data_IF_870123936164
#
_entry.id   IF_870123936164
#
_cell.length_a   1.000
_cell.length_b   1.000
_cell.length_c   1.000
_cell.angle_alpha   90.00
_cell.angle_beta   90.00
_cell.angle_gamma   90.00
#
_symmetry.space_group_name_H-M   'P 1'
#
loop_
_entity.id
_entity.type
_entity.pdbx_description
1 polymer ?
2 non-polymer ?
3 non-polymer ?
4 non-polymer ?
5 non-polymer ?
6 water ?
#
# COMPACT_ATOMS: atom_id res chain seq x y z
N UNK A 87 -17.76 5.55 -11.22
CA UNK A 87 -18.27 5.38 -9.87
C UNK A 87 -19.76 5.72 -9.81
N UNK A 88 -20.50 5.02 -8.95
CA UNK A 88 -21.91 5.28 -8.75
C UNK A 88 -22.10 6.67 -8.17
N UNK A 89 -23.26 7.28 -8.44
CA UNK A 89 -23.54 8.61 -7.90
C UNK A 89 -23.72 8.60 -6.39
N UNK A 90 -23.28 9.67 -5.75
CA UNK A 90 -23.47 9.88 -4.32
C UNK A 90 -24.91 10.28 -4.04
N UNK A 91 -25.42 9.91 -2.87
CA UNK A 91 -26.78 10.27 -2.48
C UNK A 91 -26.80 11.56 -1.69
N UNK A 92 -27.95 12.22 -1.67
CA UNK A 92 -28.16 13.38 -0.82
C UNK A 92 -27.19 14.52 -1.02
N UNK A 93 -26.57 14.60 -2.20
CA UNK A 93 -25.72 15.74 -2.54
C UNK A 93 -26.53 17.04 -2.51
N UNK A 94 -26.19 17.93 -1.58
CA UNK A 94 -26.73 19.28 -1.56
C UNK A 94 -25.62 20.25 -1.24
N UNK A 95 -25.33 21.14 -2.19
CA UNK A 95 -24.19 22.03 -2.06
C UNK A 95 -22.89 21.27 -2.24
N UNK A 96 -21.81 21.84 -1.71
CA UNK A 96 -20.48 21.28 -1.89
C UNK A 96 -20.32 19.89 -1.26
N UNK A 97 -19.60 19.01 -1.95
CA UNK A 97 -19.26 17.69 -1.43
C UNK A 97 -17.92 17.76 -0.71
N UNK A 98 -17.84 17.19 0.49
CA UNK A 98 -16.59 17.17 1.27
C UNK A 98 -16.34 15.76 1.78
N UNK A 99 -15.20 15.20 1.40
CA UNK A 99 -14.83 13.83 1.75
C UNK A 99 -13.54 13.87 2.55
N UNK A 100 -13.20 12.77 3.20
CA UNK A 100 -11.92 12.73 3.91
C UNK A 100 -11.24 11.40 3.72
N UNK A 101 -9.91 11.40 3.88
CA UNK A 101 -9.11 10.18 3.91
C UNK A 101 -8.45 10.26 5.27
N UNK A 102 -8.65 9.23 6.11
CA UNK A 102 -8.29 9.36 7.54
C UNK A 102 -7.48 8.20 8.06
N UNK A 103 -6.19 8.14 7.69
CA UNK A 103 -5.32 7.03 8.12
C UNK A 103 -4.77 7.25 9.51
N UNK A 104 -4.39 6.16 10.18
CA UNK A 104 -3.61 6.27 11.42
C UNK A 104 -2.13 6.31 11.09
N UNK A 105 -1.34 6.98 11.92
CA UNK A 105 0.10 7.04 11.60
C UNK A 105 0.89 5.86 12.18
N UNK A 106 0.41 4.65 11.97
CA UNK A 106 1.10 3.45 12.46
C UNK A 106 2.26 3.04 11.55
N UNK A 107 2.37 3.68 10.40
CA UNK A 107 3.43 3.46 9.43
C UNK A 107 2.98 4.06 8.11
N UNK A 108 3.72 3.80 7.03
CA UNK A 108 3.32 4.35 5.72
C UNK A 108 2.15 3.58 5.12
N UNK A 109 1.59 4.06 4.01
CA UNK A 109 0.40 3.46 3.43
C UNK A 109 0.62 2.10 2.75
N UNK A 110 -0.39 1.23 2.84
CA UNK A 110 -0.38 -0.02 2.10
C UNK A 110 -1.51 -0.05 1.07
N UNK A 111 -1.67 -1.16 0.36
CA UNK A 111 -2.67 -1.24 -0.70
C UNK A 111 -4.10 -0.98 -0.23
N UNK A 112 -4.43 -1.45 0.96
CA UNK A 112 -5.74 -1.17 1.54
C UNK A 112 -5.99 0.33 1.69
N UNK A 113 -4.99 1.05 2.18
CA UNK A 113 -5.12 2.50 2.27
C UNK A 113 -5.36 3.09 0.90
N UNK A 114 -4.62 2.60 -0.08
CA UNK A 114 -4.70 3.19 -1.41
C UNK A 114 -6.12 3.23 -1.94
N UNK A 115 -6.89 2.17 -1.68
CA UNK A 115 -8.29 2.13 -2.12
C UNK A 115 -9.14 3.29 -1.55
N UNK A 116 -9.11 3.49 -0.24
CA UNK A 116 -9.86 4.60 0.37
C UNK A 116 -9.38 5.95 -0.18
N UNK A 117 -8.07 6.08 -0.33
CA UNK A 117 -7.51 7.34 -0.80
C UNK A 117 -7.95 7.64 -2.23
N UNK A 118 -7.83 6.63 -3.09
CA UNK A 118 -8.21 6.79 -4.48
C UNK A 118 -9.70 7.07 -4.65
N UNK A 119 -10.54 6.29 -3.98
CA UNK A 119 -11.98 6.46 -4.14
C UNK A 119 -12.42 7.84 -3.67
N UNK A 120 -11.93 8.26 -2.51
CA UNK A 120 -12.31 9.56 -2.00
C UNK A 120 -11.81 10.69 -2.88
N UNK A 121 -10.59 10.52 -3.40
CA UNK A 121 -10.05 11.50 -4.32
C UNK A 121 -10.86 11.53 -5.63
N UNK A 122 -11.17 10.36 -6.18
CA UNK A 122 -12.01 10.29 -7.38
C UNK A 122 -13.41 10.92 -7.21
N UNK A 123 -14.03 10.74 -6.05
CA UNK A 123 -15.33 11.38 -5.84
C UNK A 123 -15.21 12.89 -5.67
N UNK A 124 -14.12 13.34 -5.04
CA UNK A 124 -13.90 14.78 -4.91
C UNK A 124 -13.71 15.42 -6.29
N UNK A 125 -13.02 14.72 -7.18
CA UNK A 125 -12.84 15.20 -8.55
C UNK A 125 -14.18 15.22 -9.28
N UNK A 126 -14.86 14.08 -9.24
CA UNK A 126 -16.17 13.93 -9.88
C UNK A 126 -17.15 15.04 -9.48
N UNK A 127 -17.22 15.36 -8.19
CA UNK A 127 -18.18 16.33 -7.69
C UNK A 127 -17.62 17.75 -7.49
N UNK A 128 -16.40 17.97 -7.96
CA UNK A 128 -15.76 19.27 -7.83
C UNK A 128 -15.77 19.69 -6.36
N UNK A 129 -15.56 18.74 -5.48
CA UNK A 129 -15.61 19.02 -4.05
C UNK A 129 -14.22 19.09 -3.40
N UNK A 130 -14.18 18.95 -2.08
CA UNK A 130 -12.91 19.00 -1.38
C UNK A 130 -12.58 17.67 -0.71
N UNK A 131 -11.30 17.43 -0.50
CA UNK A 131 -10.85 16.24 0.21
C UNK A 131 -9.99 16.68 1.38
N UNK A 132 -10.29 16.14 2.55
CA UNK A 132 -9.53 16.44 3.77
C UNK A 132 -8.65 15.25 4.13
N UNK A 133 -7.37 15.51 4.39
CA UNK A 133 -6.49 14.48 4.96
C UNK A 133 -6.55 14.67 6.46
N UNK A 134 -7.01 13.66 7.20
CA UNK A 134 -7.08 13.77 8.65
C UNK A 134 -6.24 12.65 9.25
N UNK A 135 -5.14 13.01 9.89
CA UNK A 135 -4.28 12.01 10.50
C UNK A 135 -4.81 11.67 11.87
N UNK A 136 -5.19 10.41 12.06
CA UNK A 136 -5.92 10.00 13.25
C UNK A 136 -4.96 9.37 14.26
N UNK A 137 -4.28 10.24 15.00
CA UNK A 137 -3.18 9.84 15.86
C UNK A 137 -3.52 9.99 17.35
N UNK A 138 -4.70 9.52 17.76
CA UNK A 138 -5.14 9.62 19.16
C UNK A 138 -4.85 8.38 20.02
N UNK A 139 -4.01 7.49 19.54
CA UNK A 139 -3.55 6.36 20.36
C UNK A 139 -2.06 6.50 20.50
N UNK A 140 -1.62 7.03 21.65
CA UNK A 140 -0.22 7.45 21.78
C UNK A 140 0.76 6.29 21.62
N UNK A 141 0.35 5.07 21.94
CA UNK A 141 1.26 3.93 21.86
C UNK A 141 1.38 3.32 20.47
N UNK A 142 0.56 3.77 19.54
CA UNK A 142 0.54 3.21 18.20
C UNK A 142 0.99 4.20 17.13
N UNK A 143 1.66 5.25 17.55
CA UNK A 143 2.14 6.25 16.59
C UNK A 143 3.58 5.99 16.15
N UNK A 144 3.79 5.94 14.84
CA UNK A 144 5.12 5.91 14.28
C UNK A 144 5.47 7.32 13.82
N UNK A 145 6.42 7.96 14.50
CA UNK A 145 6.76 9.36 14.25
C UNK A 145 7.08 9.63 12.78
N UNK A 146 7.66 8.65 12.10
CA UNK A 146 8.05 8.86 10.70
C UNK A 146 6.84 8.94 9.76
N UNK A 147 5.71 8.38 10.19
CA UNK A 147 4.53 8.31 9.33
C UNK A 147 3.92 9.66 9.00
N UNK A 148 4.10 10.67 9.86
CA UNK A 148 3.51 11.96 9.59
C UNK A 148 4.00 12.52 8.26
N UNK A 149 5.28 12.31 7.96
CA UNK A 149 5.82 12.75 6.69
C UNK A 149 5.63 11.73 5.57
N UNK A 150 5.64 10.45 5.93
CA UNK A 150 5.55 9.39 4.90
C UNK A 150 4.19 9.35 4.23
N UNK A 151 3.13 9.52 5.01
CA UNK A 151 1.78 9.43 4.49
C UNK A 151 1.48 10.45 3.38
N UNK A 152 1.78 11.74 3.61
CA UNK A 152 1.48 12.64 2.49
C UNK A 152 2.35 12.37 1.25
N UNK A 153 3.59 11.93 1.46
CA UNK A 153 4.44 11.59 0.33
C UNK A 153 3.84 10.42 -0.47
N UNK A 154 3.27 9.45 0.23
CA UNK A 154 2.64 8.30 -0.42
C UNK A 154 1.42 8.74 -1.21
N UNK A 155 0.64 9.65 -0.65
CA UNK A 155 -0.53 10.20 -1.34
C UNK A 155 -0.12 10.94 -2.61
N UNK A 156 0.95 11.72 -2.53
CA UNK A 156 1.46 12.42 -3.71
C UNK A 156 1.85 11.40 -4.77
N UNK A 157 2.51 10.32 -4.36
CA UNK A 157 2.89 9.28 -5.30
C UNK A 157 1.67 8.72 -6.02
N UNK A 158 0.58 8.52 -5.29
CA UNK A 158 -0.65 8.00 -5.87
C UNK A 158 -1.31 8.97 -6.81
N UNK A 159 -0.90 10.23 -6.77
CA UNK A 159 -1.56 11.27 -7.55
C UNK A 159 -2.78 11.89 -6.89
N UNK A 160 -2.91 11.69 -5.58
CA UNK A 160 -4.04 12.23 -4.85
C UNK A 160 -3.74 13.68 -4.49
N UNK A 161 -4.69 14.55 -4.77
CA UNK A 161 -4.64 15.95 -4.34
C UNK A 161 -5.66 16.16 -3.24
N UNK A 162 -5.35 17.04 -2.28
CA UNK A 162 -6.33 17.33 -1.24
C UNK A 162 -6.28 18.79 -0.83
N UNK A 163 -7.17 19.20 0.07
CA UNK A 163 -7.43 20.63 0.30
C UNK A 163 -7.10 21.13 1.71
N UNK A 164 -7.03 20.20 2.67
CA UNK A 164 -6.77 20.56 4.06
C UNK A 164 -6.11 19.38 4.72
N UNK A 165 -5.18 19.66 5.63
CA UNK A 165 -4.57 18.61 6.44
C UNK A 165 -4.83 18.94 7.90
N UNK A 166 -5.36 17.95 8.63
CA UNK A 166 -5.76 18.14 10.02
C UNK A 166 -5.12 17.01 10.80
N UNK A 167 -4.55 17.30 11.96
CA UNK A 167 -3.94 16.25 12.78
C UNK A 167 -4.69 16.16 14.11
N UNK A 168 -5.20 14.98 14.46
CA UNK A 168 -6.09 14.90 15.61
C UNK A 168 -5.43 15.24 16.94
N UNK A 169 -4.14 14.98 17.08
CA UNK A 169 -3.48 15.28 18.35
C UNK A 169 -3.33 16.79 18.56
N UNK A 170 -3.59 17.59 17.52
CA UNK A 170 -3.62 19.04 17.68
C UNK A 170 -4.98 19.51 18.19
N UNK A 171 -5.93 18.57 18.27
CA UNK A 171 -7.32 18.92 18.53
C UNK A 171 -7.83 18.47 19.90
N UNK A 172 -6.94 18.13 20.82
CA UNK A 172 -7.40 17.60 22.11
C UNK A 172 -8.41 18.50 22.82
N UNK A 173 -8.17 19.81 22.86
CA UNK A 173 -9.08 20.71 23.57
C UNK A 173 -10.45 20.76 22.89
N UNK A 174 -10.46 20.48 21.59
CA UNK A 174 -11.72 20.42 20.87
C UNK A 174 -12.52 19.20 21.35
N UNK A 175 -11.85 18.06 21.46
CA UNK A 175 -12.55 16.87 21.96
C UNK A 175 -13.02 17.08 23.39
N UNK A 176 -12.24 17.79 24.19
CA UNK A 176 -12.64 18.05 25.58
C UNK A 176 -13.85 18.99 25.62
N UNK A 177 -13.81 20.02 24.79
CA UNK A 177 -14.92 20.98 24.66
C UNK A 177 -16.21 20.26 24.32
N UNK A 178 -16.14 19.38 23.34
CA UNK A 178 -17.35 18.68 22.92
C UNK A 178 -17.75 17.55 23.85
N UNK A 179 -16.81 17.04 24.65
CA UNK A 179 -17.18 16.14 25.74
C UNK A 179 -18.04 16.87 26.77
N UNK A 180 -17.59 18.06 27.17
CA UNK A 180 -18.34 18.89 28.13
C UNK A 180 -19.72 19.26 27.56
N UNK A 181 -19.78 19.58 26.28
CA UNK A 181 -21.07 19.92 25.67
C UNK A 181 -21.99 18.72 25.63
N UNK A 182 -21.44 17.55 25.33
CA UNK A 182 -22.23 16.33 25.24
C UNK A 182 -22.81 15.99 26.62
N UNK A 183 -21.98 16.12 27.65
CA UNK A 183 -22.42 15.95 29.03
C UNK A 183 -23.51 16.96 29.43
N UNK A 184 -23.36 18.22 29.03
CA UNK A 184 -24.36 19.23 29.35
C UNK A 184 -25.70 18.92 28.69
N UNK A 185 -25.63 18.37 27.48
CA UNK A 185 -26.82 17.98 26.75
C UNK A 185 -27.41 16.66 27.24
N UNK A 186 -26.79 16.06 28.26
CA UNK A 186 -27.27 14.80 28.80
C UNK A 186 -27.02 13.57 27.95
N UNK A 187 -25.98 13.62 27.12
CA UNK A 187 -25.70 12.54 26.20
C UNK A 187 -24.50 11.70 26.56
N UNK A 188 -23.90 11.98 27.70
CA UNK A 188 -22.75 11.21 28.16
C UNK A 188 -22.60 11.32 29.65
N UNK A 189 -21.82 10.42 30.22
CA UNK A 189 -21.59 10.41 31.65
C UNK A 189 -20.22 9.86 31.97
N UNK A 190 -19.68 10.19 33.15
CA UNK A 190 -18.42 9.61 33.57
C UNK A 190 -18.65 8.40 34.44
N UNK A 191 -18.21 7.25 33.95
CA UNK A 191 -18.44 5.98 34.65
C UNK A 191 -17.18 5.55 35.37
N UNK A 192 -17.33 5.35 36.68
CA UNK A 192 -16.24 4.93 37.54
C UNK A 192 -16.39 3.46 37.96
N UNK A 193 -17.36 2.76 37.36
CA UNK A 193 -17.58 1.35 37.66
C UNK A 193 -16.40 0.49 37.25
N UNK A 194 -16.21 -0.63 37.93
CA UNK A 194 -15.26 -1.62 37.47
C UNK A 194 -15.82 -2.18 36.17
N UNK A 195 -14.99 -2.22 35.12
CA UNK A 195 -15.46 -2.64 33.80
C UNK A 195 -16.28 -3.93 33.76
N UNK A 196 -15.90 -4.96 34.51
CA UNK A 196 -16.65 -6.22 34.47
C UNK A 196 -18.01 -6.12 35.14
N UNK A 197 -18.09 -5.32 36.20
CA UNK A 197 -19.36 -5.09 36.87
C UNK A 197 -20.29 -4.27 35.98
N UNK A 198 -19.72 -3.28 35.30
CA UNK A 198 -20.50 -2.50 34.33
C UNK A 198 -21.02 -3.38 33.21
N UNK A 199 -20.16 -4.28 32.72
CA UNK A 199 -20.53 -5.12 31.60
C UNK A 199 -21.70 -6.03 31.97
N UNK A 200 -21.69 -6.55 33.19
CA UNK A 200 -22.75 -7.42 33.66
C UNK A 200 -24.10 -6.70 33.66
N UNK A 201 -24.09 -5.44 34.10
CA UNK A 201 -25.30 -4.62 34.11
C UNK A 201 -25.74 -4.32 32.69
N UNK A 202 -24.78 -3.88 31.87
CA UNK A 202 -25.03 -3.51 30.48
C UNK A 202 -25.68 -4.64 29.69
N UNK A 203 -25.16 -5.86 29.86
CA UNK A 203 -25.64 -7.01 29.09
C UNK A 203 -27.06 -7.42 29.47
N UNK A 204 -27.50 -6.98 30.64
CA UNK A 204 -28.86 -7.24 31.09
C UNK A 204 -29.74 -5.99 30.96
N UNK A 205 -29.23 -4.98 30.27
CA UNK A 205 -30.01 -3.78 30.01
C UNK A 205 -30.26 -2.90 31.22
N UNK A 206 -29.39 -3.01 32.22
CA UNK A 206 -29.56 -2.28 33.47
C UNK A 206 -28.53 -1.16 33.58
N UNK A 207 -28.97 0.00 34.08
CA UNK A 207 -28.09 1.16 34.20
C UNK A 207 -27.27 1.13 35.48
N UNK A 208 -26.04 1.60 35.38
CA UNK A 208 -25.21 1.78 36.56
C UNK A 208 -25.63 3.10 37.22
N UNK A 209 -25.13 3.33 38.42
CA UNK A 209 -25.44 4.56 39.15
C UNK A 209 -24.97 5.81 38.42
N UNK A 210 -23.83 5.69 37.71
CA UNK A 210 -23.21 6.85 37.07
C UNK A 210 -24.15 7.46 36.03
N UNK A 211 -24.97 6.60 35.43
CA UNK A 211 -25.84 7.02 34.33
C UNK A 211 -26.92 7.98 34.80
N UNK A 212 -27.14 8.06 36.11
CA UNK A 212 -28.18 8.93 36.66
C UNK A 212 -27.67 10.27 37.14
N UNK A 213 -26.35 10.46 37.11
CA UNK A 213 -25.76 11.72 37.59
C UNK A 213 -26.20 12.90 36.73
N UNK A 214 -26.25 14.07 37.35
CA UNK A 214 -26.58 15.30 36.65
C UNK A 214 -25.36 15.96 36.02
N UNK A 215 -25.61 17.07 35.34
CA UNK A 215 -24.57 17.78 34.61
C UNK A 215 -23.34 18.12 35.47
N UNK A 216 -23.54 18.84 36.56
CA UNK A 216 -22.41 19.31 37.36
C UNK A 216 -21.67 18.17 38.06
N UNK A 217 -22.41 17.14 38.47
CA UNK A 217 -21.80 15.93 39.00
C UNK A 217 -20.87 15.26 37.97
N UNK A 218 -21.37 15.07 36.75
CA UNK A 218 -20.55 14.51 35.67
C UNK A 218 -19.39 15.42 35.31
N UNK A 219 -19.61 16.73 35.34
CA UNK A 219 -18.55 17.64 34.92
C UNK A 219 -17.40 17.58 35.90
N UNK A 220 -17.74 17.46 37.18
CA UNK A 220 -16.71 17.31 38.22
C UNK A 220 -15.91 16.01 38.03
N UNK A 221 -16.60 14.91 37.74
CA UNK A 221 -15.93 13.64 37.50
C UNK A 221 -15.05 13.73 36.26
N UNK A 222 -15.55 14.44 35.25
CA UNK A 222 -14.82 14.64 34.01
C UNK A 222 -13.49 15.34 34.30
N UNK A 223 -13.56 16.42 35.07
CA UNK A 223 -12.37 17.20 35.36
C UNK A 223 -11.38 16.37 36.18
N UNK A 224 -11.93 15.48 37.00
CA UNK A 224 -11.08 14.63 37.82
C UNK A 224 -10.30 13.61 37.01
N UNK A 225 -10.85 13.20 35.87
CA UNK A 225 -10.17 12.21 35.02
C UNK A 225 -8.77 12.63 34.65
N UNK A 226 -8.53 13.94 34.63
CA UNK A 226 -7.25 14.46 34.20
C UNK A 226 -6.12 14.20 35.20
N UNK A 227 -6.48 13.73 36.40
CA UNK A 227 -5.49 13.38 37.40
C UNK A 227 -5.65 11.94 37.89
N UNK A 228 -6.42 11.15 37.14
CA UNK A 228 -6.65 9.76 37.53
C UNK A 228 -5.74 8.81 36.77
N UNK A 229 -5.69 7.56 37.21
CA UNK A 229 -4.79 6.60 36.59
C UNK A 229 -5.40 5.93 35.36
N UNK A 230 -4.52 5.43 34.50
CA UNK A 230 -4.95 4.73 33.29
C UNK A 230 -5.97 3.66 33.61
N UNK A 231 -7.06 3.62 32.85
CA UNK A 231 -8.09 2.61 33.03
C UNK A 231 -9.07 2.77 34.19
N UNK A 232 -8.97 3.85 34.97
CA UNK A 232 -9.76 3.99 36.18
C UNK A 232 -11.15 4.60 36.00
N UNK A 233 -11.37 5.27 34.88
CA UNK A 233 -12.66 5.90 34.62
C UNK A 233 -12.75 6.13 33.12
N UNK A 234 -13.97 6.12 32.59
CA UNK A 234 -14.19 6.41 31.18
C UNK A 234 -15.39 7.33 31.03
N UNK A 235 -15.46 8.05 29.92
CA UNK A 235 -16.70 8.69 29.52
C UNK A 235 -17.45 7.74 28.58
N UNK A 236 -18.74 7.55 28.86
CA UNK A 236 -19.62 6.71 28.04
C UNK A 236 -20.71 7.54 27.40
N UNK A 237 -20.98 7.28 26.12
CA UNK A 237 -22.05 7.96 25.43
C UNK A 237 -23.35 7.26 25.81
N UNK A 238 -24.39 8.01 26.15
CA UNK A 238 -25.66 7.37 26.46
C UNK A 238 -26.31 6.94 25.15
N UNK A 239 -26.53 5.64 24.98
CA UNK A 239 -27.23 5.15 23.80
C UNK A 239 -28.50 4.43 24.24
N UNK A 240 -28.59 3.14 23.96
CA UNK A 240 -29.73 2.33 24.34
C UNK A 240 -29.19 1.10 25.07
N UNK A 241 -29.49 0.97 26.35
CA UNK A 241 -28.96 -0.15 27.12
C UNK A 241 -29.60 -1.47 26.68
N UNK A 242 -30.66 -1.39 25.90
CA UNK A 242 -31.32 -2.59 25.39
C UNK A 242 -31.06 -2.83 23.91
N UNK A 243 -30.03 -2.20 23.37
CA UNK A 243 -29.70 -2.34 21.96
C UNK A 243 -29.41 -3.81 21.62
N UNK A 244 -29.98 -4.28 20.50
CA UNK A 244 -29.73 -5.64 20.00
C UNK A 244 -28.23 -5.97 19.93
N UNK A 245 -27.40 -4.98 19.61
CA UNK A 245 -25.96 -5.16 19.57
C UNK A 245 -25.28 -4.61 20.83
N UNK A 246 -24.83 -5.51 21.71
CA UNK A 246 -24.30 -5.15 23.03
C UNK A 246 -23.14 -4.15 22.95
N UNK A 247 -22.39 -4.17 21.86
CA UNK A 247 -21.23 -3.29 21.72
C UNK A 247 -21.64 -1.83 21.58
N UNK A 248 -22.86 -1.60 21.08
CA UNK A 248 -23.34 -0.24 20.88
C UNK A 248 -23.89 0.36 22.18
N UNK A 249 -24.12 -0.49 23.17
CA UNK A 249 -24.66 -0.07 24.46
C UNK A 249 -23.68 0.81 25.26
N UNK A 250 -24.06 2.07 25.46
CA UNK A 250 -23.23 3.06 26.17
C UNK A 250 -21.72 2.92 25.93
N UNK A 251 -21.33 3.10 24.68
CA UNK A 251 -19.94 2.91 24.29
C UNK A 251 -19.02 4.02 24.80
N UNK A 252 -17.74 3.70 24.92
CA UNK A 252 -16.75 4.59 25.51
C UNK A 252 -16.21 5.65 24.54
N UNK A 253 -16.32 6.92 24.93
CA UNK A 253 -15.84 8.03 24.11
C UNK A 253 -14.51 8.59 24.55
N UNK A 254 -14.17 8.46 25.83
CA UNK A 254 -12.90 8.99 26.36
C UNK A 254 -12.30 8.01 27.35
N UNK A 255 -10.98 7.84 27.30
CA UNK A 255 -10.24 6.97 28.21
C UNK A 255 -9.01 7.68 28.75
N UNK A 256 -8.44 7.13 29.82
CA UNK A 256 -7.22 7.67 30.39
C UNK A 256 -6.06 6.77 29.97
N UNK A 257 -5.01 7.36 29.40
CA UNK A 257 -3.84 6.60 28.97
C UNK A 257 -2.61 7.32 29.45
N UNK A 258 -1.77 6.63 30.21
CA UNK A 258 -0.56 7.26 30.72
C UNK A 258 0.62 6.82 29.87
N UNK A 259 0.86 7.56 28.80
CA UNK A 259 1.92 7.21 27.86
C UNK A 259 2.40 8.45 27.13
N UNK A 260 3.67 8.49 26.78
CA UNK A 260 4.22 9.58 26.00
C UNK A 260 3.73 9.47 24.56
N UNK A 261 3.13 10.55 24.06
CA UNK A 261 2.76 10.66 22.66
C UNK A 261 3.96 11.26 21.93
N UNK A 262 4.26 10.75 20.74
CA UNK A 262 5.45 11.25 20.04
C UNK A 262 5.36 12.70 19.59
N UNK A 263 4.15 13.20 19.36
CA UNK A 263 3.96 14.63 19.06
C UNK A 263 3.79 15.50 20.29
N UNK A 264 2.84 15.13 21.14
CA UNK A 264 2.44 15.98 22.25
C UNK A 264 3.08 15.59 23.59
N UNK A 265 3.96 14.59 23.56
CA UNK A 265 4.68 14.21 24.75
C UNK A 265 3.80 13.70 25.87
N UNK A 266 3.91 14.30 27.05
CA UNK A 266 3.09 13.90 28.20
C UNK A 266 2.07 14.97 28.56
N UNK A 267 1.80 15.86 27.62
CA UNK A 267 0.82 16.92 27.85
C UNK A 267 -0.57 16.39 28.22
N UNK A 268 -0.96 15.28 27.59
CA UNK A 268 -2.32 14.77 27.75
C UNK A 268 -2.33 13.36 28.27
N UNK A 269 -3.34 13.05 29.09
CA UNK A 269 -3.57 11.67 29.49
C UNK A 269 -5.00 11.24 29.18
N UNK A 270 -5.85 12.19 28.79
CA UNK A 270 -7.23 11.81 28.50
C UNK A 270 -7.41 11.85 26.98
N UNK A 271 -7.74 10.70 26.40
CA UNK A 271 -7.76 10.55 24.93
C UNK A 271 -9.12 10.09 24.41
N UNK A 272 -9.52 10.60 23.24
CA UNK A 272 -10.80 10.17 22.66
C UNK A 272 -10.65 8.81 22.00
N UNK A 273 -11.75 8.06 22.03
CA UNK A 273 -11.88 6.87 21.23
C UNK A 273 -12.32 7.24 19.83
N UNK A 274 -11.96 6.38 18.88
CA UNK A 274 -12.15 6.67 17.47
C UNK A 274 -13.57 7.14 17.11
N UNK A 275 -14.60 6.46 17.59
CA UNK A 275 -15.95 6.83 17.19
C UNK A 275 -16.37 8.24 17.65
N UNK A 276 -15.80 8.71 18.75
CA UNK A 276 -16.07 10.06 19.21
C UNK A 276 -15.31 11.08 18.37
N UNK A 277 -13.99 10.92 18.26
CA UNK A 277 -13.21 11.91 17.54
C UNK A 277 -13.58 11.97 16.07
N UNK A 278 -13.94 10.84 15.48
CA UNK A 278 -14.34 10.80 14.06
C UNK A 278 -15.63 11.60 13.86
N UNK A 279 -16.63 11.35 14.70
CA UNK A 279 -17.89 12.07 14.58
C UNK A 279 -17.73 13.57 14.80
N UNK A 280 -17.00 13.94 15.84
CA UNK A 280 -16.77 15.36 16.11
C UNK A 280 -16.05 16.04 14.92
N UNK A 281 -15.02 15.38 14.41
CA UNK A 281 -14.23 15.97 13.33
C UNK A 281 -14.98 15.97 12.00
N UNK A 282 -15.71 14.90 11.72
CA UNK A 282 -16.53 14.89 10.49
C UNK A 282 -17.51 16.06 10.53
N UNK A 283 -18.11 16.31 11.68
CA UNK A 283 -19.07 17.40 11.76
C UNK A 283 -18.39 18.75 11.64
N UNK A 284 -17.34 18.96 12.44
CA UNK A 284 -16.75 20.31 12.48
C UNK A 284 -16.04 20.68 11.18
N UNK A 285 -15.50 19.69 10.48
CA UNK A 285 -14.79 19.93 9.23
C UNK A 285 -15.74 19.98 8.05
N UNK A 286 -17.02 19.73 8.31
CA UNK A 286 -18.02 19.75 7.25
C UNK A 286 -18.04 18.58 6.27
N UNK A 287 -17.56 17.41 6.67
CA UNK A 287 -17.61 16.22 5.81
C UNK A 287 -19.07 15.88 5.48
N UNK A 288 -19.35 15.65 4.20
CA UNK A 288 -20.73 15.41 3.75
C UNK A 288 -20.98 13.94 3.44
N UNK A 289 -19.92 13.24 3.05
CA UNK A 289 -20.00 11.84 2.64
C UNK A 289 -18.83 11.10 3.22
N UNK A 290 -19.12 10.06 3.97
CA UNK A 290 -18.12 9.21 4.57
C UNK A 290 -18.01 7.91 3.78
N UNK A 291 -16.85 7.70 3.15
CA UNK A 291 -16.64 6.57 2.25
C UNK A 291 -15.45 5.77 2.74
N UNK A 292 -15.70 4.56 3.24
CA UNK A 292 -14.62 3.68 3.68
C UNK A 292 -14.97 2.21 3.47
N UNK A 298 -21.38 -1.19 12.65
CA UNK A 298 -21.04 -0.98 14.05
C UNK A 298 -20.72 0.49 14.31
N UNK A 299 -19.68 0.99 13.64
CA UNK A 299 -19.22 2.35 13.86
C UNK A 299 -20.26 3.42 13.53
N UNK A 300 -20.89 3.33 12.36
CA UNK A 300 -21.93 4.28 12.00
C UNK A 300 -23.05 4.32 13.05
N UNK A 301 -23.52 3.14 13.44
CA UNK A 301 -24.58 3.05 14.44
C UNK A 301 -24.18 3.71 15.76
N UNK A 302 -22.92 3.54 16.15
CA UNK A 302 -22.43 4.15 17.39
C UNK A 302 -22.40 5.67 17.28
N UNK A 303 -21.84 6.16 16.18
CA UNK A 303 -21.71 7.60 15.98
C UNK A 303 -23.04 8.33 15.86
N UNK A 304 -24.02 7.65 15.26
CA UNK A 304 -25.35 8.24 15.12
C UNK A 304 -25.90 8.82 16.44
N UNK A 305 -25.60 8.16 17.56
CA UNK A 305 -26.05 8.64 18.87
C UNK A 305 -25.42 9.97 19.27
N UNK A 306 -24.16 10.14 18.88
CA UNK A 306 -23.44 11.37 19.16
C UNK A 306 -24.05 12.53 18.39
N UNK A 307 -24.27 12.33 17.08
CA UNK A 307 -24.87 13.34 16.23
C UNK A 307 -26.24 13.70 16.79
N UNK A 308 -27.00 12.68 17.13
CA UNK A 308 -28.31 12.85 17.76
C UNK A 308 -28.27 13.75 18.99
N UNK A 309 -27.42 13.37 19.95
CA UNK A 309 -27.33 14.10 21.21
C UNK A 309 -26.87 15.53 21.05
N UNK A 310 -26.00 15.77 20.08
CA UNK A 310 -25.46 17.11 19.87
C UNK A 310 -26.32 17.96 18.92
N UNK A 311 -27.35 17.35 18.36
CA UNK A 311 -28.26 18.05 17.46
C UNK A 311 -27.63 18.31 16.09
N UNK A 312 -26.87 17.34 15.62
CA UNK A 312 -26.15 17.46 14.35
C UNK A 312 -26.70 16.48 13.32
N UNK A 313 -26.75 16.91 12.07
CA UNK A 313 -27.13 16.00 11.00
C UNK A 313 -25.91 15.21 10.54
N UNK A 314 -26.02 13.88 10.53
CA UNK A 314 -24.87 13.05 10.15
C UNK A 314 -24.59 13.16 8.66
N UNK A 315 -23.35 12.85 8.26
CA UNK A 315 -23.03 12.78 6.82
C UNK A 315 -23.64 11.54 6.18
N UNK A 316 -23.74 11.52 4.86
CA UNK A 316 -24.07 10.26 4.18
C UNK A 316 -22.99 9.25 4.49
N UNK A 317 -23.40 8.00 4.73
CA UNK A 317 -22.45 6.91 5.00
C UNK A 317 -22.47 5.90 3.88
N UNK A 318 -21.31 5.67 3.28
CA UNK A 318 -21.19 4.72 2.17
C UNK A 318 -20.10 3.72 2.46
N UNK A 319 -20.49 2.45 2.64
CA UNK A 319 -19.56 1.40 3.02
C UNK A 319 -19.40 0.41 1.88
N UNK A 320 -18.14 0.08 1.56
CA UNK A 320 -17.88 -0.87 0.48
C UNK A 320 -17.19 -2.13 0.98
N UNK A 321 -17.29 -3.19 0.19
CA UNK A 321 -16.80 -4.50 0.60
C UNK A 321 -15.30 -4.59 0.82
N UNK A 322 -14.87 -5.63 1.51
CA UNK A 322 -13.46 -5.85 1.77
C UNK A 322 -12.74 -6.29 0.50
N UNK A 323 -11.43 -6.06 0.48
CA UNK A 323 -10.59 -6.49 -0.62
C UNK A 323 -9.52 -7.39 -0.05
N UNK A 324 -9.43 -8.61 -0.54
CA UNK A 324 -8.48 -9.59 -0.01
C UNK A 324 -7.84 -10.42 -1.12
N UNK A 332 0.35 -3.42 9.54
CA UNK A 332 1.34 -2.35 9.60
C UNK A 332 2.21 -2.47 10.86
N UNK A 333 1.58 -2.78 11.99
CA UNK A 333 2.29 -2.91 13.25
C UNK A 333 3.26 -4.10 13.25
N UNK A 334 2.80 -5.21 12.68
CA UNK A 334 3.65 -6.39 12.56
C UNK A 334 4.86 -6.12 11.69
N UNK A 335 4.67 -5.31 10.64
CA UNK A 335 5.76 -4.95 9.76
C UNK A 335 6.76 -4.04 10.45
N UNK A 336 6.26 -3.05 11.18
CA UNK A 336 7.15 -2.14 11.88
C UNK A 336 8.05 -2.92 12.85
N UNK A 337 7.44 -3.86 13.58
CA UNK A 337 8.19 -4.70 14.49
C UNK A 337 9.28 -5.44 13.73
N UNK A 338 8.93 -5.99 12.58
CA UNK A 338 9.88 -6.71 11.74
C UNK A 338 11.09 -5.88 11.35
N UNK A 339 10.86 -4.65 10.92
CA UNK A 339 11.95 -3.76 10.52
C UNK A 339 12.86 -3.47 11.69
N UNK A 340 12.27 -3.30 12.87
CA UNK A 340 13.04 -3.00 14.08
C UNK A 340 13.89 -4.20 14.50
N UNK A 341 13.29 -5.38 14.50
CA UNK A 341 13.99 -6.60 14.90
C UNK A 341 14.97 -7.06 13.82
N UNK A 342 14.42 -7.37 12.65
CA UNK A 342 15.22 -7.81 11.52
C UNK A 342 14.39 -8.59 10.52
N UNK A 343 15.02 -8.97 9.42
CA UNK A 343 14.32 -9.69 8.35
C UNK A 343 13.30 -8.82 7.62
N UNK A 344 13.44 -7.52 7.78
CA UNK A 344 12.92 -6.55 6.81
C UNK A 344 13.93 -5.41 6.77
N UNK A 345 14.33 -5.01 5.58
CA UNK A 345 15.38 -4.02 5.40
C UNK A 345 14.87 -2.61 5.66
N UNK A 346 13.55 -2.47 5.61
CA UNK A 346 12.91 -1.17 5.72
C UNK A 346 11.48 -1.24 5.22
N UNK A 347 10.83 -0.09 5.14
CA UNK A 347 9.45 -0.05 4.72
C UNK A 347 9.32 -0.42 3.23
N UNK A 348 10.44 -0.35 2.52
CA UNK A 348 10.44 -0.71 1.09
C UNK A 348 11.03 -2.11 0.83
N UNK A 349 11.01 -2.96 1.84
CA UNK A 349 11.40 -4.36 1.65
C UNK A 349 10.36 -5.03 0.77
N UNK A 350 10.79 -5.79 -0.26
CA UNK A 350 9.84 -6.29 -1.26
C UNK A 350 8.83 -7.29 -0.69
N UNK A 351 9.12 -7.83 0.47
CA UNK A 351 8.17 -8.72 1.14
C UNK A 351 6.97 -7.99 1.71
N UNK A 352 6.99 -6.66 1.68
CA UNK A 352 5.91 -5.88 2.27
C UNK A 352 4.92 -5.38 1.23
N UNK A 353 3.67 -5.19 1.65
CA UNK A 353 2.64 -4.68 0.77
C UNK A 353 2.49 -3.16 0.84
N UNK A 354 3.52 -2.47 1.29
CA UNK A 354 3.48 -1.01 1.34
C UNK A 354 3.54 -0.43 -0.07
N UNK A 355 2.99 0.77 -0.25
CA UNK A 355 3.16 1.47 -1.52
C UNK A 355 4.65 1.67 -1.82
N UNK A 356 5.45 1.92 -0.79
CA UNK A 356 6.89 2.10 -0.97
C UNK A 356 7.57 0.86 -1.54
N UNK A 357 7.22 -0.32 -1.00
CA UNK A 357 7.81 -1.55 -1.51
C UNK A 357 7.40 -1.79 -2.95
N UNK A 358 6.11 -1.63 -3.27
CA UNK A 358 5.72 -1.91 -4.65
C UNK A 358 6.25 -0.89 -5.65
N UNK A 359 6.32 0.38 -5.22
CA UNK A 359 6.96 1.39 -6.08
C UNK A 359 8.41 1.05 -6.39
N UNK A 360 9.11 0.50 -5.40
CA UNK A 360 10.52 0.21 -5.57
C UNK A 360 10.72 -0.91 -6.60
N UNK A 361 9.68 -1.73 -6.78
CA UNK A 361 9.71 -2.84 -7.75
C UNK A 361 9.30 -2.43 -9.15
N UNK A 362 8.82 -1.20 -9.31
CA UNK A 362 8.38 -0.71 -10.62
C UNK A 362 6.89 -0.86 -10.87
N UNK A 363 6.11 -1.11 -9.82
CA UNK A 363 4.66 -1.04 -9.97
C UNK A 363 4.23 0.44 -10.08
N UNK A 364 3.46 0.77 -11.10
CA UNK A 364 3.08 2.16 -11.31
C UNK A 364 1.82 2.56 -10.54
N UNK A 365 1.79 3.82 -10.08
CA UNK A 365 0.63 4.22 -9.29
C UNK A 365 -0.65 4.21 -10.13
N UNK A 366 -0.52 4.44 -11.43
CA UNK A 366 -1.70 4.44 -12.29
C UNK A 366 -2.33 3.05 -12.38
N UNK A 367 -1.53 2.00 -12.21
CA UNK A 367 -2.05 0.63 -12.17
C UNK A 367 -2.92 0.46 -10.94
N UNK A 368 -2.46 1.00 -9.81
CA UNK A 368 -3.22 0.95 -8.57
C UNK A 368 -4.52 1.74 -8.69
N UNK A 369 -4.41 2.94 -9.25
CA UNK A 369 -5.60 3.78 -9.41
C UNK A 369 -6.61 3.07 -10.30
N UNK A 370 -6.16 2.49 -11.40
CA UNK A 370 -7.08 1.83 -12.33
C UNK A 370 -7.78 0.65 -11.67
N UNK A 371 -7.04 -0.13 -10.89
CA UNK A 371 -7.61 -1.27 -10.17
C UNK A 371 -8.73 -0.82 -9.26
N UNK A 372 -8.42 0.15 -8.40
CA UNK A 372 -9.41 0.62 -7.43
C UNK A 372 -10.65 1.25 -8.06
N UNK A 373 -10.45 1.96 -9.16
CA UNK A 373 -11.56 2.59 -9.86
C UNK A 373 -12.48 1.53 -10.47
N UNK A 374 -11.90 0.52 -11.11
CA UNK A 374 -12.72 -0.50 -11.77
C UNK A 374 -13.45 -1.39 -10.78
N UNK A 375 -12.88 -1.58 -9.59
CA UNK A 375 -13.58 -2.28 -8.52
C UNK A 375 -14.70 -1.41 -7.93
N UNK A 376 -14.46 -0.10 -7.86
CA UNK A 376 -15.46 0.84 -7.39
C UNK A 376 -15.92 0.64 -5.95
N UNK A 377 -17.09 1.19 -5.63
CA UNK A 377 -17.62 1.11 -4.27
C UNK A 377 -18.55 -0.09 -4.09
N UNK A 378 -18.18 -1.20 -4.75
CA UNK A 378 -18.93 -2.44 -4.69
C UNK A 378 -19.30 -2.82 -3.25
N UNK A 379 -20.59 -3.03 -3.00
CA UNK A 379 -21.05 -3.38 -1.66
C UNK A 379 -20.52 -4.74 -1.24
N UNK A 380 -20.60 -5.71 -2.14
CA UNK A 380 -20.18 -7.07 -1.83
C UNK A 380 -18.66 -7.19 -1.76
N UNK A 381 -18.20 -8.08 -0.89
CA UNK A 381 -16.78 -8.37 -0.76
C UNK A 381 -16.20 -8.80 -2.10
N UNK A 382 -15.09 -8.19 -2.50
CA UNK A 382 -14.39 -8.61 -3.69
C UNK A 382 -13.08 -9.29 -3.31
N UNK A 383 -12.39 -9.86 -4.30
CA UNK A 383 -11.16 -10.62 -4.04
C UNK A 383 -10.12 -10.37 -5.12
N UNK A 384 -9.23 -9.41 -4.88
CA UNK A 384 -8.16 -9.12 -5.83
C UNK A 384 -6.89 -9.88 -5.50
N UNK A 385 -6.18 -10.31 -6.53
CA UNK A 385 -4.91 -10.99 -6.37
C UNK A 385 -3.81 -10.08 -6.88
N UNK A 386 -2.58 -10.31 -6.43
CA UNK A 386 -1.47 -9.53 -6.94
C UNK A 386 -1.36 -9.67 -8.46
N UNK A 387 -1.75 -10.85 -8.98
CA UNK A 387 -1.74 -11.06 -10.42
C UNK A 387 -2.64 -10.07 -11.14
N UNK A 388 -3.70 -9.65 -10.47
CA UNK A 388 -4.58 -8.64 -11.01
C UNK A 388 -3.85 -7.30 -11.14
N UNK A 389 -3.07 -6.96 -10.13
CA UNK A 389 -2.33 -5.71 -10.17
C UNK A 389 -1.21 -5.82 -11.22
N UNK A 390 -0.59 -6.99 -11.29
CA UNK A 390 0.50 -7.19 -12.24
C UNK A 390 0.00 -7.08 -13.67
N UNK A 391 -1.19 -7.61 -13.91
CA UNK A 391 -1.80 -7.53 -15.22
C UNK A 391 -1.99 -6.10 -15.71
N UNK A 392 -2.44 -5.22 -14.82
CA UNK A 392 -2.63 -3.83 -15.16
C UNK A 392 -1.28 -3.15 -15.36
N UNK A 393 -0.34 -3.47 -14.49
CA UNK A 393 1.00 -2.89 -14.60
C UNK A 393 1.69 -3.33 -15.88
N UNK A 394 1.56 -4.60 -16.20
CA UNK A 394 2.16 -5.16 -17.40
C UNK A 394 1.66 -4.43 -18.66
N UNK A 395 0.36 -4.15 -18.70
CA UNK A 395 -0.21 -3.42 -19.83
C UNK A 395 0.46 -2.06 -20.02
N UNK A 396 0.85 -1.44 -18.93
CA UNK A 396 1.57 -0.17 -19.01
C UNK A 396 3.04 -0.39 -19.41
N UNK A 397 3.74 -1.25 -18.69
CA UNK A 397 5.17 -1.42 -18.92
C UNK A 397 5.47 -2.02 -20.30
N UNK A 398 4.61 -2.91 -20.78
CA UNK A 398 4.97 -3.61 -22.01
C UNK A 398 5.00 -2.67 -23.21
N UNK A 399 4.45 -1.48 -23.05
CA UNK A 399 4.41 -0.54 -24.16
C UNK A 399 5.60 0.40 -24.21
N UNK A 400 6.42 0.40 -23.16
CA UNK A 400 7.50 1.38 -23.11
C UNK A 400 8.80 0.90 -22.49
N UNK A 401 8.76 -0.18 -21.72
CA UNK A 401 9.96 -0.62 -21.00
C UNK A 401 11.05 -1.13 -21.95
N UNK A 402 12.27 -0.61 -21.81
CA UNK A 402 13.39 -1.03 -22.66
C UNK A 402 13.74 -2.48 -22.38
N UNK A 403 14.12 -3.20 -23.43
CA UNK A 403 14.39 -4.63 -23.33
C UNK A 403 15.87 -4.95 -23.28
N UNK A 404 16.25 -5.83 -22.35
CA UNK A 404 17.62 -6.33 -22.24
C UNK A 404 17.63 -7.83 -21.95
N UNK A 405 18.75 -8.49 -22.27
CA UNK A 405 18.95 -9.89 -21.91
C UNK A 405 19.73 -9.98 -20.59
N UNK A 406 19.09 -10.52 -19.56
CA UNK A 406 19.73 -10.84 -18.29
C UNK A 406 19.68 -12.35 -18.13
N UNK A 407 20.86 -12.97 -18.03
CA UNK A 407 20.94 -14.41 -17.84
C UNK A 407 21.18 -14.71 -16.36
N UNK A 408 20.13 -15.16 -15.68
CA UNK A 408 20.20 -15.57 -14.28
C UNK A 408 21.01 -16.87 -14.16
N UNK A 409 21.80 -16.99 -13.08
CA UNK A 409 22.59 -18.20 -12.83
C UNK A 409 23.25 -18.69 -14.11
N UNK A 410 24.06 -17.84 -14.73
CA UNK A 410 24.52 -18.10 -16.08
C UNK A 410 25.56 -19.22 -16.14
N UNK A 411 25.55 -19.93 -17.25
CA UNK A 411 26.63 -20.86 -17.55
C UNK A 411 27.39 -20.32 -18.76
N UNK A 412 28.72 -20.31 -18.63
CA UNK A 412 29.55 -19.76 -19.71
C UNK A 412 29.91 -20.89 -20.65
N UNK A 413 29.54 -20.73 -21.92
CA UNK A 413 29.71 -21.79 -22.90
C UNK A 413 30.30 -21.28 -24.20
N UNK A 414 31.27 -22.03 -24.73
CA UNK A 414 31.82 -21.72 -26.04
C UNK A 414 30.88 -22.24 -27.11
N UNK A 415 30.61 -21.44 -28.14
CA UNK A 415 29.84 -21.94 -29.27
C UNK A 415 30.82 -22.68 -30.18
N UNK A 416 30.97 -23.98 -29.96
CA UNK A 416 31.96 -24.78 -30.67
C UNK A 416 31.59 -24.90 -32.15
N UNK A 417 32.51 -24.55 -33.03
CA UNK A 417 32.26 -24.65 -34.46
C UNK A 417 31.60 -23.43 -35.08
N UNK A 418 31.47 -22.34 -34.33
CA UNK A 418 30.97 -21.09 -34.90
C UNK A 418 31.87 -20.72 -36.08
N UNK A 419 31.29 -20.56 -37.27
CA UNK A 419 32.12 -20.29 -38.47
C UNK A 419 32.87 -18.97 -38.39
N UNK A 420 32.27 -17.97 -37.76
CA UNK A 420 32.90 -16.67 -37.62
C UNK A 420 31.98 -15.76 -36.83
N UNK A 421 32.43 -14.53 -36.54
CA UNK A 421 31.62 -13.66 -35.68
C UNK A 421 30.29 -13.31 -36.33
N UNK A 422 29.28 -13.11 -35.48
CA UNK A 422 27.95 -12.75 -35.93
C UNK A 422 27.52 -11.50 -35.17
N UNK A 423 27.17 -10.46 -35.91
CA UNK A 423 26.67 -9.23 -35.31
C UNK A 423 25.15 -9.26 -35.33
N UNK A 424 24.57 -9.17 -34.14
CA UNK A 424 23.14 -9.30 -33.96
C UNK A 424 22.53 -7.93 -33.62
N UNK A 425 21.43 -7.56 -34.28
CA UNK A 425 20.66 -6.39 -33.83
C UNK A 425 19.28 -6.77 -33.33
N UNK A 426 18.89 -6.17 -32.22
CA UNK A 426 17.57 -6.42 -31.65
C UNK A 426 17.02 -5.12 -31.06
N UNK A 427 15.79 -4.74 -31.41
CA UNK A 427 15.25 -3.50 -30.87
C UNK A 427 15.22 -3.42 -29.36
N UNK A 428 15.55 -2.24 -28.85
CA UNK A 428 15.28 -1.95 -27.46
C UNK A 428 13.78 -2.00 -27.14
N UNK A 429 12.95 -1.60 -28.10
CA UNK A 429 11.51 -1.79 -27.96
C UNK A 429 10.87 -1.79 -29.34
N UNK A 430 10.18 -2.88 -29.70
CA UNK A 430 9.65 -3.02 -31.06
C UNK A 430 8.69 -1.90 -31.48
N UNK A 431 8.05 -1.24 -30.52
CA UNK A 431 7.11 -0.15 -30.84
C UNK A 431 7.75 1.22 -30.84
N UNK A 432 9.03 1.30 -30.48
CA UNK A 432 9.70 2.58 -30.35
C UNK A 432 11.04 2.58 -31.07
N UNK A 433 11.00 2.68 -32.40
CA UNK A 433 12.24 2.69 -33.20
C UNK A 433 13.13 3.86 -32.83
N UNK A 434 12.58 4.91 -32.23
CA UNK A 434 13.38 6.09 -31.90
C UNK A 434 14.56 5.76 -30.99
N UNK A 435 14.41 4.77 -30.12
CA UNK A 435 15.52 4.45 -29.23
C UNK A 435 16.48 3.42 -29.85
N UNK A 436 16.13 2.87 -31.00
CA UNK A 436 17.09 2.08 -31.75
C UNK A 436 17.28 0.64 -31.32
N UNK A 437 18.36 0.04 -31.81
CA UNK A 437 18.59 -1.39 -31.61
C UNK A 437 19.82 -1.65 -30.77
N UNK A 438 19.75 -2.64 -29.88
CA UNK A 438 20.97 -3.18 -29.29
C UNK A 438 21.77 -3.94 -30.34
N UNK A 439 23.09 -3.91 -30.23
CA UNK A 439 23.97 -4.67 -31.10
C UNK A 439 24.77 -5.58 -30.22
N UNK A 440 24.60 -6.87 -30.47
CA UNK A 440 25.27 -7.90 -29.68
C UNK A 440 26.25 -8.62 -30.59
N UNK A 441 27.49 -8.69 -30.16
CA UNK A 441 28.54 -9.29 -30.96
C UNK A 441 28.83 -10.71 -30.47
N UNK A 442 28.38 -11.70 -31.21
CA UNK A 442 28.66 -13.09 -30.88
C UNK A 442 30.00 -13.47 -31.53
N UNK A 443 31.00 -13.78 -30.70
CA UNK A 443 32.36 -14.00 -31.20
C UNK A 443 32.88 -15.40 -30.91
N UNK A 444 32.52 -15.92 -29.73
CA UNK A 444 32.90 -17.28 -29.37
C UNK A 444 32.16 -17.81 -28.16
N UNK A 445 32.29 -17.12 -27.02
CA UNK A 445 31.66 -17.58 -25.78
C UNK A 445 30.41 -16.78 -25.46
N UNK A 446 29.44 -17.44 -24.83
CA UNK A 446 28.24 -16.76 -24.37
C UNK A 446 27.88 -17.20 -22.97
N UNK A 447 27.09 -16.38 -22.29
CA UNK A 447 26.45 -16.82 -21.06
C UNK A 447 25.01 -17.19 -21.36
N UNK A 448 24.59 -18.38 -20.94
CA UNK A 448 23.18 -18.77 -21.03
C UNK A 448 22.58 -18.90 -19.64
N UNK A 449 21.30 -18.59 -19.50
CA UNK A 449 20.64 -18.78 -18.20
C UNK A 449 20.66 -20.25 -17.83
N UNK A 450 21.18 -20.57 -16.65
CA UNK A 450 21.43 -21.95 -16.30
C UNK A 450 20.24 -22.75 -15.81
N UNK A 451 19.19 -22.08 -15.38
CA UNK A 451 18.06 -22.74 -14.75
C UNK A 451 17.19 -23.53 -15.73
N UNK A 452 17.05 -24.83 -15.46
CA UNK A 452 16.25 -25.71 -16.31
C UNK A 452 16.82 -25.74 -17.71
N UNK A 453 18.13 -25.61 -17.81
CA UNK A 453 18.82 -25.69 -19.10
C UNK A 453 19.17 -27.15 -19.37
N UNK A 454 18.36 -27.82 -20.17
CA UNK A 454 18.62 -29.21 -20.50
C UNK A 454 19.23 -29.37 -21.87
N UNK A 455 19.51 -30.60 -22.24
CA UNK A 455 20.15 -30.88 -23.52
C UNK A 455 19.15 -30.72 -24.68
N UNK A 456 19.66 -30.39 -25.85
CA UNK A 456 18.83 -30.28 -27.03
C UNK A 456 19.10 -29.04 -27.84
N UNK A 457 18.30 -28.82 -28.89
CA UNK A 457 18.52 -27.69 -29.79
C UNK A 457 18.00 -26.39 -29.20
N UNK A 458 18.77 -25.32 -29.39
CA UNK A 458 18.42 -23.99 -28.91
C UNK A 458 18.65 -22.99 -30.01
N UNK A 459 17.84 -21.94 -30.00
CA UNK A 459 18.12 -20.80 -30.85
C UNK A 459 18.44 -19.63 -29.95
N UNK A 460 19.68 -19.16 -30.02
CA UNK A 460 20.05 -17.96 -29.28
C UNK A 460 19.34 -16.83 -30.02
N UNK A 461 18.47 -16.11 -29.31
CA UNK A 461 17.53 -15.17 -29.95
C UNK A 461 18.22 -14.24 -30.95
N UNK A 462 17.70 -14.20 -32.18
CA UNK A 462 18.23 -13.34 -33.24
C UNK A 462 19.66 -13.67 -33.70
N UNK A 463 20.22 -14.79 -33.26
CA UNK A 463 21.64 -15.05 -33.48
C UNK A 463 21.92 -16.33 -34.27
N UNK A 464 22.00 -17.46 -33.57
CA UNK A 464 22.38 -18.72 -34.22
C UNK A 464 21.65 -19.87 -33.57
N UNK A 465 21.65 -21.03 -34.23
CA UNK A 465 21.04 -22.22 -33.66
C UNK A 465 22.16 -23.16 -33.22
N UNK A 466 22.01 -23.73 -32.04
CA UNK A 466 23.04 -24.60 -31.49
C UNK A 466 22.41 -25.84 -30.89
N UNK A 467 23.24 -26.83 -30.59
CA UNK A 467 22.79 -28.01 -29.86
C UNK A 467 23.62 -28.15 -28.59
N UNK A 468 22.94 -28.24 -27.45
CA UNK A 468 23.60 -28.39 -26.17
C UNK A 468 23.52 -29.86 -25.76
N UNK A 469 24.66 -30.52 -25.67
CA UNK A 469 24.66 -31.89 -25.18
C UNK A 469 26.02 -32.28 -24.65
N UNK A 470 26.02 -33.13 -23.63
CA UNK A 470 27.25 -33.54 -22.98
C UNK A 470 27.98 -32.37 -22.37
N UNK A 471 27.24 -31.30 -22.08
CA UNK A 471 27.81 -30.11 -21.46
C UNK A 471 28.55 -29.24 -22.46
N UNK A 472 28.36 -29.52 -23.75
CA UNK A 472 29.03 -28.76 -24.77
C UNK A 472 28.03 -28.08 -25.70
N UNK A 473 28.31 -26.84 -26.07
CA UNK A 473 27.40 -26.11 -26.94
C UNK A 473 27.99 -26.10 -28.35
N UNK A 474 27.31 -26.73 -29.32
CA UNK A 474 27.83 -26.84 -30.68
C UNK A 474 27.00 -26.10 -31.72
N UNK A 475 27.67 -25.34 -32.57
CA UNK A 475 27.04 -24.60 -33.66
C UNK A 475 26.30 -25.54 -34.60
N UNK A 476 25.09 -25.16 -35.01
CA UNK A 476 24.36 -25.91 -36.03
C UNK A 476 24.12 -25.10 -37.31
N UNK A 477 23.56 -23.90 -37.16
CA UNK A 477 23.16 -23.12 -38.33
C UNK A 477 22.77 -21.73 -37.84
N UNK A 478 22.24 -20.90 -38.73
CA UNK A 478 21.96 -19.51 -38.38
C UNK A 478 20.52 -19.08 -38.64
N UNK A 479 19.88 -19.66 -39.65
CA UNK A 479 18.57 -19.21 -40.08
C UNK A 479 17.35 -19.64 -39.28
N UNK A 480 16.24 -18.93 -39.47
CA UNK A 480 15.00 -19.22 -38.76
C UNK A 480 14.38 -20.55 -39.18
N UNK A 481 14.43 -20.84 -40.48
CA UNK A 481 13.86 -22.09 -41.00
C UNK A 481 14.59 -23.30 -40.43
N UNK A 482 15.92 -23.22 -40.39
CA UNK A 482 16.71 -24.30 -39.79
C UNK A 482 16.27 -24.47 -38.34
N UNK A 483 16.05 -23.36 -37.64
CA UNK A 483 15.63 -23.43 -36.25
C UNK A 483 14.30 -24.17 -36.13
N UNK A 484 13.37 -23.87 -37.04
CA UNK A 484 12.07 -24.55 -37.04
C UNK A 484 12.23 -26.03 -37.34
N UNK A 485 13.13 -26.36 -38.26
CA UNK A 485 13.36 -27.75 -38.63
C UNK A 485 13.94 -28.54 -37.43
N UNK A 486 14.79 -27.90 -36.65
CA UNK A 486 15.34 -28.52 -35.45
C UNK A 486 14.34 -28.66 -34.30
N UNK A 487 13.30 -27.85 -34.32
CA UNK A 487 12.45 -27.71 -33.15
C UNK A 487 13.21 -27.01 -32.04
N UNK A 488 14.10 -26.08 -32.41
CA UNK A 488 14.90 -25.36 -31.42
C UNK A 488 14.05 -24.51 -30.48
N UNK A 489 14.42 -24.51 -29.21
CA UNK A 489 13.78 -23.64 -28.23
C UNK A 489 14.50 -22.29 -28.15
N UNK A 490 13.76 -21.19 -28.09
CA UNK A 490 14.39 -19.88 -28.01
C UNK A 490 15.03 -19.70 -26.65
N UNK A 491 16.18 -19.03 -26.60
CA UNK A 491 16.82 -18.75 -25.34
C UNK A 491 17.54 -17.40 -25.41
N UNK A 492 17.44 -16.62 -24.34
CA UNK A 492 18.20 -15.37 -24.29
C UNK A 492 19.62 -15.69 -23.91
N UNK A 493 20.51 -14.73 -24.11
CA UNK A 493 21.95 -14.98 -24.05
C UNK A 493 22.72 -13.67 -23.96
N UNK A 494 23.94 -13.75 -23.45
CA UNK A 494 24.80 -12.58 -23.31
C UNK A 494 26.21 -12.88 -23.84
N UNK A 495 26.73 -12.05 -24.77
CA UNK A 495 28.11 -12.22 -25.24
C UNK A 495 29.07 -12.20 -24.06
N UNK A 496 30.01 -13.14 -24.01
CA UNK A 496 30.84 -13.26 -22.82
C UNK A 496 31.77 -12.05 -22.63
N UNK A 497 32.28 -11.51 -23.73
CA UNK A 497 33.32 -10.50 -23.68
C UNK A 497 32.89 -9.22 -22.97
N UNK A 498 31.62 -8.87 -23.13
CA UNK A 498 31.14 -7.56 -22.68
C UNK A 498 30.07 -7.61 -21.61
N UNK A 499 29.81 -8.81 -21.08
CA UNK A 499 28.79 -9.05 -20.08
C UNK A 499 29.07 -8.27 -18.80
N UNK A 500 27.99 -7.78 -18.17
CA UNK A 500 28.07 -7.02 -16.94
C UNK A 500 27.44 -7.79 -15.79
N UNK A 501 28.01 -7.67 -14.60
CA UNK A 501 27.42 -8.30 -13.44
C UNK A 501 26.12 -7.58 -13.07
N UNK A 502 25.10 -8.36 -12.75
CA UNK A 502 23.85 -7.80 -12.26
C UNK A 502 23.18 -8.74 -11.28
N UNK A 503 22.27 -8.21 -10.49
CA UNK A 503 21.44 -9.05 -9.66
C UNK A 503 20.05 -8.47 -9.58
N UNK A 504 19.10 -9.34 -9.30
CA UNK A 504 17.70 -8.95 -9.19
C UNK A 504 17.18 -9.44 -7.85
N UNK A 505 16.60 -8.52 -7.08
CA UNK A 505 15.98 -8.89 -5.82
C UNK A 505 14.54 -9.27 -6.09
N UNK A 506 14.17 -10.50 -5.72
CA UNK A 506 12.85 -11.03 -6.05
C UNK A 506 11.84 -10.65 -4.96
N UNK A 507 10.55 -10.86 -5.22
CA UNK A 507 9.56 -10.37 -4.27
C UNK A 507 9.62 -11.02 -2.89
N UNK A 508 10.32 -12.16 -2.77
CA UNK A 508 10.57 -12.76 -1.45
C UNK A 508 11.91 -12.32 -0.86
N UNK A 509 12.50 -11.30 -1.47
CA UNK A 509 13.76 -10.70 -1.03
C UNK A 509 14.98 -11.56 -1.35
N UNK A 510 14.77 -12.69 -2.02
CA UNK A 510 15.89 -13.52 -2.43
C UNK A 510 16.66 -12.81 -3.53
N UNK A 511 17.96 -13.11 -3.62
CA UNK A 511 18.85 -12.47 -4.58
C UNK A 511 19.09 -13.43 -5.75
N UNK A 512 18.81 -12.98 -6.98
CA UNK A 512 19.14 -13.76 -8.17
C UNK A 512 20.30 -13.10 -8.90
N UNK A 513 21.44 -13.80 -8.99
CA UNK A 513 22.64 -13.23 -9.59
C UNK A 513 22.81 -13.68 -11.04
N UNK A 514 23.39 -12.83 -11.86
CA UNK A 514 23.63 -13.22 -13.26
C UNK A 514 24.43 -12.17 -13.99
N UNK A 515 24.31 -12.18 -15.32
CA UNK A 515 24.97 -11.20 -16.16
C UNK A 515 23.95 -10.57 -17.09
N UNK A 516 24.23 -9.35 -17.50
CA UNK A 516 23.32 -8.62 -18.38
C UNK A 516 24.12 -8.04 -19.55
N UNK A 517 23.47 -7.81 -20.66
CA UNK A 517 24.18 -7.30 -21.83
C UNK A 517 24.72 -5.87 -21.62
N UNK A 518 25.78 -5.55 -22.36
CA UNK A 518 26.51 -4.30 -22.22
C UNK A 518 25.66 -3.04 -22.22
N UNK A 519 24.63 -2.99 -23.06
CA UNK A 519 23.80 -1.78 -23.14
C UNK A 519 23.06 -1.40 -21.87
N UNK A 520 22.83 -2.35 -20.98
CA UNK A 520 22.18 -2.09 -19.72
C UNK A 520 22.91 -1.01 -18.94
N UNK A 521 24.21 -0.84 -19.21
CA UNK A 521 24.99 0.19 -18.51
C UNK A 521 24.48 1.61 -18.78
N UNK A 522 23.67 1.78 -19.83
CA UNK A 522 23.04 3.07 -20.12
C UNK A 522 21.89 3.44 -19.17
N UNK A 523 21.41 2.47 -18.40
CA UNK A 523 20.27 2.70 -17.52
C UNK A 523 20.64 3.54 -16.31
N UNK A 524 19.67 4.29 -15.82
CA UNK A 524 19.84 5.06 -14.60
C UNK A 524 18.86 4.55 -13.56
N UNK A 525 19.19 4.73 -12.29
CA UNK A 525 18.27 4.40 -11.22
C UNK A 525 16.88 4.97 -11.46
N UNK A 526 15.86 4.14 -11.20
CA UNK A 526 14.44 4.42 -11.44
C UNK A 526 13.95 3.95 -12.81
N UNK A 527 14.86 3.65 -13.73
CA UNK A 527 14.43 3.09 -15.02
C UNK A 527 13.76 1.73 -14.79
N UNK A 528 12.66 1.47 -15.51
CA UNK A 528 12.00 0.17 -15.38
C UNK A 528 12.09 -0.53 -16.71
N UNK A 529 12.63 -1.75 -16.71
CA UNK A 529 12.98 -2.41 -17.95
C UNK A 529 12.31 -3.78 -18.01
N UNK A 530 12.34 -4.36 -19.20
CA UNK A 530 11.94 -5.73 -19.39
C UNK A 530 13.20 -6.58 -19.58
N UNK A 531 13.47 -7.45 -18.60
CA UNK A 531 14.50 -8.45 -18.73
C UNK A 531 13.87 -9.61 -19.49
N UNK A 532 14.20 -9.73 -20.76
CA UNK A 532 13.43 -10.59 -21.65
C UNK A 532 13.43 -12.03 -21.18
N UNK A 533 12.25 -12.65 -21.24
CA UNK A 533 12.08 -14.05 -20.82
C UNK A 533 12.35 -14.24 -19.33
N UNK A 534 12.41 -13.14 -18.58
CA UNK A 534 12.63 -13.23 -17.14
C UNK A 534 11.57 -12.43 -16.38
N UNK A 535 11.52 -11.11 -16.61
CA UNK A 535 10.47 -10.29 -16.02
C UNK A 535 10.75 -8.80 -16.12
N UNK A 536 9.77 -7.99 -15.73
CA UNK A 536 9.98 -6.55 -15.64
C UNK A 536 10.63 -6.23 -14.30
N UNK A 537 11.48 -5.22 -14.26
CA UNK A 537 12.18 -4.88 -13.03
C UNK A 537 12.64 -3.43 -13.04
N UNK A 538 12.72 -2.84 -11.85
CA UNK A 538 13.20 -1.47 -11.74
C UNK A 538 14.66 -1.46 -11.30
N UNK A 539 15.48 -0.63 -11.95
CA UNK A 539 16.87 -0.46 -11.53
C UNK A 539 16.93 0.36 -10.23
N UNK A 540 17.47 -0.25 -9.19
CA UNK A 540 17.46 0.34 -7.84
C UNK A 540 18.80 0.97 -7.50
N UNK A 541 19.88 0.37 -8.00
CA UNK A 541 21.20 0.97 -7.83
C UNK A 541 22.07 0.60 -9.02
N UNK A 542 22.86 1.58 -9.48
CA UNK A 542 23.64 1.41 -10.71
C UNK A 542 25.01 0.79 -10.44
N UNK A 543 25.69 0.43 -11.52
CA UNK A 543 26.97 -0.26 -11.42
C UNK A 543 28.03 0.55 -10.70
N UNK A 544 29.19 -0.07 -10.43
CA UNK A 544 29.46 -1.47 -10.80
C UNK A 544 28.53 -2.43 -10.06
N UNK A 545 27.96 -3.37 -10.78
CA UNK A 545 27.05 -4.32 -10.18
C UNK A 545 25.66 -3.73 -10.04
N UNK A 546 24.95 -3.69 -11.16
CA UNK A 546 23.57 -3.22 -11.16
C UNK A 546 22.67 -4.09 -10.28
N UNK A 547 21.80 -3.44 -9.52
CA UNK A 547 20.80 -4.17 -8.74
C UNK A 547 19.40 -3.75 -9.16
N UNK A 548 18.60 -4.72 -9.60
CA UNK A 548 17.21 -4.48 -9.98
C UNK A 548 16.30 -5.08 -8.93
N UNK A 549 15.11 -4.50 -8.80
CA UNK A 549 14.02 -5.09 -8.03
C UNK A 549 12.92 -5.61 -8.96
N UNK A 550 12.58 -6.89 -8.82
CA UNK A 550 11.62 -7.56 -9.69
C UNK A 550 10.19 -7.11 -9.48
N UNK A 551 9.50 -6.79 -10.57
CA UNK A 551 8.09 -6.48 -10.49
C UNK A 551 7.26 -7.73 -10.72
N UNK A 552 7.28 -8.24 -11.95
CA UNK A 552 6.45 -9.38 -12.34
C UNK A 552 6.85 -9.90 -13.71
N UNK A 553 6.32 -11.06 -14.08
CA UNK A 553 6.58 -11.64 -15.40
C UNK A 553 6.08 -10.70 -16.49
#
# INVERSE_FOLDING_TARGET
>A
MVPVEDLVYRYALLNAVKHRGRANPGAVMGAVMSNEPELRKMAPQVKEAVEAAVERVNSLSPEEQQQEMERLGLEITERKQKKRKGLRELAGVKGEVVLRFAPNPSGPLHIGHARAAILNHEYARKYDGRLILRIEDTDPRRVDPEAYDMIPADLEWLGVEWDETVIQSDRMETYYEYTEKLIERGGAYVCTCRPEEFRELKNRGEACHCRSLGFRENLQRWREMFEMKEGSAVVRVKTDLNHPNPAIRDWVSMRIVEAEHPRTGTRYRVYPMMNFSVAVDDHLLGVTHVLRGKDHLANREKQEYLYRHLGWEPPEFIHYGRLKMDDVALSTSGAREGILRGEYSGWDDPRLGTLRAIARRGIRPEAIRKLMVEIGVKIADSTMSWKKIYGLNRSILEEEARRYFFAADPVKLEVVGLPGPVRVERPLHPDHPEIGNRVLELRGEVYLPGDDLGEGPLRLIDAVNVIYSGGELRYHSEGIEEARELGASMIHWVPAESALEAEVIMPDASRVRGVIEADASELEVDDVVQLERFGFARLDSAGPGMVFYYAHK
#
